data_IF_691288124581
#
_entry.id   IF_691288124581
#
_cell.length_a   1.000
_cell.length_b   1.000
_cell.length_c   1.000
_cell.angle_alpha   90.00
_cell.angle_beta   90.00
_cell.angle_gamma   90.00
#
_symmetry.space_group_name_H-M   'P 1'
#
loop_
_entity.id
_entity.type
_entity.pdbx_description
1 polymer ?
#
# COMPACT_ATOMS: atom_id res chain seq x y z
N UNK A 1 9.58 -7.44 19.60
CA UNK A 1 8.80 -7.09 18.43
C UNK A 1 8.79 -7.57 17.21
N UNK A 2 7.26 -8.06 16.80
CA UNK A 2 7.51 -8.76 15.91
C UNK A 2 6.71 -8.08 14.38
N UNK A 3 7.05 -8.25 13.77
CA UNK A 3 6.98 -7.50 11.94
C UNK A 3 6.63 -8.49 11.26
N UNK A 4 5.20 -8.57 10.67
CA UNK A 4 4.46 -9.47 9.89
C UNK A 4 4.49 -8.62 8.40
N UNK A 5 4.75 -9.50 7.29
CA UNK A 5 4.76 -8.88 6.16
C UNK A 5 3.60 -10.01 5.17
N UNK A 6 2.73 -9.03 4.75
CA UNK A 6 1.71 -9.63 3.91
C UNK A 6 1.64 -9.69 2.53
N UNK A 7 2.04 -11.13 1.76
CA UNK A 7 2.24 -11.24 0.08
C UNK A 7 0.99 -11.61 0.13
N UNK A 8 0.06 -10.94 -0.89
CA UNK A 8 -1.14 -11.72 -1.83
C UNK A 8 -0.49 -12.33 -2.87
N UNK A 9 -1.33 -13.11 -3.52
CA UNK A 9 -0.53 -13.60 -4.98
C UNK A 9 -1.27 -15.11 -5.60
N UNK A 10 -1.27 -15.00 -6.60
CA UNK A 10 -2.35 -15.25 -7.99
C UNK A 10 -1.39 -16.98 -7.62
N UNK A 11 -1.77 -18.35 -7.87
CA UNK A 11 -0.74 -18.84 -8.35
C UNK A 11 -1.25 -19.65 -10.00
N UNK A 12 -0.91 -18.41 -10.48
CA UNK A 12 -0.93 -18.73 -12.24
C UNK A 12 0.62 -18.82 -12.59
N UNK A 13 0.51 -19.88 -13.76
CA UNK A 13 2.18 -19.86 -14.31
C UNK A 13 3.31 -18.50 -14.82
N UNK A 14 2.30 -17.87 -15.30
CA UNK A 14 2.71 -16.78 -15.55
C UNK A 14 3.25 -15.79 -15.18
N UNK A 15 2.71 -15.84 -13.30
CA UNK A 15 3.19 -14.73 -12.34
C UNK A 15 4.37 -15.92 -11.30
N UNK A 16 4.44 -16.40 -11.59
CA UNK A 16 5.74 -17.82 -10.87
C UNK A 16 6.94 -16.78 -10.47
N UNK A 17 7.16 -16.58 -11.86
CA UNK A 17 9.04 -16.12 -11.52
C UNK A 17 8.60 -14.72 -10.82
N UNK A 18 7.99 -13.82 -10.82
CA UNK A 18 7.44 -12.48 -10.13
C UNK A 18 7.47 -12.90 -8.53
N UNK A 19 6.21 -14.29 -8.28
CA UNK A 19 6.59 -14.99 -7.26
C UNK A 19 7.66 -14.30 -6.19
N UNK A 20 8.40 -15.85 -7.23
CA UNK A 20 9.34 -16.34 -6.44
C UNK A 20 10.48 -15.58 -6.11
N UNK A 21 10.80 -14.05 -6.71
CA UNK A 21 11.79 -13.55 -6.76
C UNK A 21 11.06 -12.67 -5.70
N UNK A 22 9.72 -12.20 -5.35
CA UNK A 22 9.32 -11.50 -4.12
C UNK A 22 9.70 -11.97 -2.88
N UNK A 23 9.17 -13.67 -3.06
CA UNK A 23 9.08 -14.80 -1.58
C UNK A 23 10.79 -14.52 -1.33
N UNK A 24 12.25 -14.70 -2.41
CA UNK A 24 13.41 -15.29 -2.06
C UNK A 24 13.81 -13.61 -1.21
N UNK A 25 13.08 -12.16 -1.66
CA UNK A 25 13.59 -11.66 -1.13
C UNK A 25 13.44 -10.94 0.44
N UNK A 26 12.52 -11.86 1.27
CA UNK A 26 11.78 -11.73 2.14
C UNK A 26 12.40 -13.02 3.12
N UNK A 27 12.27 -13.98 2.73
CA UNK A 27 13.17 -15.58 3.42
C UNK A 27 13.74 -15.07 4.30
N UNK A 28 15.14 -14.64 3.42
CA UNK A 28 16.25 -14.52 4.42
C UNK A 28 16.42 -13.35 5.08
N UNK A 29 15.57 -12.62 5.58
CA UNK A 29 15.04 -11.75 6.42
C UNK A 29 13.99 -12.19 7.86
N UNK A 30 13.95 -11.66 8.86
CA UNK A 30 13.58 -11.55 9.97
C UNK A 30 11.83 -11.25 10.19
N UNK A 31 11.51 -11.44 8.89
CA UNK A 31 9.67 -10.68 9.03
C UNK A 31 9.31 -12.24 9.40
N UNK A 32 8.15 -12.10 10.00
CA UNK A 32 6.60 -12.97 10.00
C UNK A 32 6.27 -13.08 9.25
N UNK A 33 6.17 -13.96 7.97
CA UNK A 33 5.87 -13.76 6.43
C UNK A 33 4.90 -14.41 6.77
N UNK A 34 3.30 -14.01 5.98
CA UNK A 34 1.71 -14.70 5.50
C UNK A 34 1.98 -14.64 4.26
N UNK A 35 1.95 -15.43 3.70
CA UNK A 35 1.56 -15.63 2.35
C UNK A 35 -0.29 -16.01 2.11
N UNK A 36 -0.34 -15.53 0.97
CA UNK A 36 -2.15 -15.08 0.89
C UNK A 36 -2.42 -15.89 -0.93
N UNK A 37 -2.67 -16.80 -1.12
CA UNK A 37 -2.67 -17.34 -2.18
C UNK A 37 -4.17 -17.08 -2.33
N UNK A 38 -4.34 -16.79 -3.68
CA UNK A 38 -5.91 -16.56 -4.25
C UNK A 38 -6.23 -17.58 -5.34
N UNK A 39 -6.45 -18.95 -4.86
CA UNK A 39 -7.16 -19.63 -5.75
C UNK A 39 -8.47 -19.85 -6.56
N UNK A 40 -9.19 -18.71 -6.13
CA UNK A 40 -10.78 -18.74 -6.58
C UNK A 40 -11.21 -17.81 -7.44
N UNK A 41 -9.74 -16.62 -7.75
CA UNK A 41 -10.07 -15.18 -7.76
C UNK A 41 -10.54 -14.25 -6.90
N UNK A 42 -10.62 -14.23 -5.80
CA UNK A 42 -11.15 -13.37 -4.80
C UNK A 42 -10.89 -12.45 -4.86
N UNK A 43 -9.51 -11.93 -5.09
CA UNK A 43 -9.01 -10.66 -5.60
C UNK A 43 -8.21 -10.27 -4.18
N UNK A 44 -7.45 -9.42 -4.33
CA UNK A 44 -6.34 -8.58 -3.80
C UNK A 44 -6.85 -8.30 -2.29
N UNK A 45 -7.83 -7.69 -2.47
CA UNK A 45 -8.61 -6.98 -1.01
C UNK A 45 -8.78 -7.74 0.22
N UNK A 46 -9.27 -9.19 -0.51
CA UNK A 46 -9.42 -10.43 0.22
C UNK A 46 -8.48 -11.04 0.48
N UNK A 47 -7.36 -11.44 0.17
CA UNK A 47 -6.40 -12.00 0.51
C UNK A 47 -5.60 -11.34 1.58
N UNK A 48 -5.52 -9.92 1.02
CA UNK A 48 -4.71 -8.55 2.11
C UNK A 48 -5.50 -9.16 3.54
N UNK A 49 -6.78 -9.28 3.70
CA UNK A 49 -7.65 -9.30 4.70
C UNK A 49 -7.13 -10.63 5.76
N UNK A 50 -7.16 -11.45 5.01
CA UNK A 50 -7.03 -12.71 5.25
C UNK A 50 -5.78 -12.93 6.13
N UNK A 51 -4.60 -11.82 5.54
CA UNK A 51 -2.99 -11.73 5.92
C UNK A 51 -3.30 -10.80 7.02
N UNK A 52 -3.76 -9.76 7.30
CA UNK A 52 -4.25 -9.09 8.61
C UNK A 52 -4.58 -9.92 9.53
N UNK A 53 -5.88 -10.79 9.34
CA UNK A 53 -6.52 -11.57 10.46
C UNK A 53 -5.49 -12.82 10.92
N UNK A 54 -4.58 -13.32 10.04
CA UNK A 54 -3.18 -14.28 10.22
C UNK A 54 -2.26 -13.12 10.94
N UNK A 55 -1.55 -12.24 10.52
CA UNK A 55 -1.04 -11.91 11.47
C UNK A 55 -1.29 -11.17 12.93
N UNK A 56 -2.32 -10.56 12.84
CA UNK A 56 -3.10 -10.08 14.17
C UNK A 56 -3.37 -11.74 14.75
N UNK A 57 -3.73 -12.71 14.32
CA UNK A 57 -3.85 -13.57 15.27
C UNK A 57 -2.19 -14.64 16.11
N UNK A 58 -1.43 -14.06 14.83
CA UNK A 58 0.17 -14.42 15.18
C UNK A 58 1.02 -13.13 16.10
N UNK A 59 0.28 -12.67 16.59
CA UNK A 59 0.99 -11.44 17.87
C UNK A 59 1.66 -10.38 17.21
N UNK A 60 1.33 -9.83 15.69
CA UNK A 60 1.70 -9.17 15.52
C UNK A 60 1.89 -7.72 16.03
N UNK A 61 3.33 -7.13 15.92
CA UNK A 61 3.23 -5.49 16.35
C UNK A 61 2.79 -4.63 15.65
N UNK A 62 3.45 -4.63 14.15
CA UNK A 62 3.56 -4.32 13.03
C UNK A 62 3.11 -5.27 11.53
N UNK A 63 2.72 -4.63 10.74
CA UNK A 63 2.10 -4.98 9.50
C UNK A 63 2.57 -4.13 8.34
N UNK A 64 3.03 -4.79 7.54
CA UNK A 64 3.61 -4.34 6.12
C UNK A 64 2.99 -5.02 5.22
N UNK A 65 3.19 -4.48 4.01
CA UNK A 65 2.20 -5.34 2.69
C UNK A 65 3.52 -5.28 1.80
N UNK A 66 3.49 -6.31 1.29
CA UNK A 66 4.48 -6.50 -0.46
C UNK A 66 3.47 -7.21 -1.50
N UNK A 67 3.53 -6.49 -2.61
CA UNK A 67 3.09 -7.25 -3.86
C UNK A 67 4.26 -8.24 -4.42
N UNK A 68 3.11 -9.22 -5.07
CA UNK A 68 3.79 -10.24 -5.46
C UNK A 68 4.69 -10.08 -6.69
N UNK A 69 4.66 -8.57 -7.20
CA UNK A 69 5.40 -8.52 -8.61
C UNK A 69 7.19 -7.20 -7.68
N UNK A 70 6.85 -7.48 -6.76
CA UNK A 70 7.78 -6.36 -5.83
C UNK A 70 8.94 -6.91 -4.99
N UNK A 71 9.87 -6.68 -4.88
CA UNK A 71 10.53 -7.06 -3.60
C UNK A 71 11.19 -6.36 -2.45
N UNK A 72 11.38 -6.42 -1.57
CA UNK A 72 12.13 -6.11 -0.57
C UNK A 72 14.08 -5.78 -0.90
N UNK A 73 14.22 -4.91 -0.11
CA UNK A 73 16.17 -4.33 -0.13
C UNK A 73 16.42 -5.59 0.69
N UNK A 74 17.78 -5.94 0.72
CA UNK A 74 18.27 -7.16 1.03
C UNK A 74 18.53 -6.21 3.01
N UNK A 75 18.49 -5.73 3.28
CA UNK A 75 18.40 -4.82 4.31
C UNK A 75 16.85 -4.40 4.91
N UNK A 76 15.79 -4.75 4.17
CA UNK A 76 14.37 -4.23 4.50
C UNK A 76 13.70 -4.41 5.85
N UNK A 77 14.25 -5.29 7.11
CA UNK A 77 13.48 -5.93 8.33
C UNK A 77 14.59 -4.78 8.94
N UNK A 78 15.69 -4.44 9.10
CA UNK A 78 16.16 -3.26 9.61
C UNK A 78 15.79 -1.78 9.20
N UNK A 79 16.11 -1.57 8.05
CA UNK A 79 15.53 -0.29 7.60
C UNK A 79 13.94 0.28 8.24
N UNK A 80 13.18 -1.00 8.32
CA UNK A 80 11.69 -0.71 9.12
C UNK A 80 12.26 -0.64 10.01
N UNK A 81 12.85 -1.65 11.03
CA UNK A 81 13.43 -1.43 12.29
C UNK A 81 13.71 -0.23 13.08
N UNK A 82 14.51 0.45 11.97
CA UNK A 82 15.22 1.77 12.40
C UNK A 82 14.07 2.72 12.30
N UNK A 83 13.41 2.38 10.71
CA UNK A 83 11.99 3.81 11.05
C UNK A 83 10.92 3.68 12.22
N UNK A 84 10.68 2.19 12.37
CA UNK A 84 9.61 2.43 14.04
C UNK A 84 10.37 3.02 15.17
N UNK A 85 12.22 3.06 15.25
CA UNK A 85 12.46 3.43 16.26
C UNK A 85 12.29 4.92 15.96
N UNK A 86 12.58 5.47 15.07
CA UNK A 86 13.05 7.05 15.00
C UNK A 86 11.33 7.53 15.12
N UNK A 87 10.40 6.96 15.34
CA UNK A 87 8.74 7.59 15.25
C UNK A 87 8.36 6.54 16.35
N UNK A 88 8.42 5.73 17.75
CA UNK A 88 7.65 5.06 18.05
C UNK A 88 6.52 5.22 17.96
N UNK A 89 6.12 5.91 18.40
CA UNK A 89 4.27 6.23 18.35
C UNK A 89 3.66 6.45 17.57
N UNK A 90 4.39 6.57 16.22
CA UNK A 90 3.77 6.77 15.23
C UNK A 90 2.71 5.82 14.69
N UNK A 91 1.40 5.26 14.12
CA UNK A 91 0.80 4.54 14.46
C UNK A 91 0.86 3.84 12.97
N UNK A 92 1.45 5.12 11.92
CA UNK A 92 1.67 4.83 10.19
C UNK A 92 2.88 5.04 9.93
N UNK A 93 4.19 4.52 9.11
CA UNK A 93 5.10 5.02 8.64
C UNK A 93 5.72 4.80 7.38
N UNK A 94 5.23 5.83 6.71
CA UNK A 94 5.60 5.70 4.90
C UNK A 94 7.29 5.81 4.94
N UNK A 95 7.58 5.00 4.03
CA UNK A 95 8.77 4.35 3.56
C UNK A 95 8.60 5.25 1.98
N UNK A 96 10.47 5.44 1.78
CA UNK A 96 10.43 5.27 0.64
C UNK A 96 10.73 4.65 -0.22
N UNK A 97 10.86 4.48 -1.47
CA UNK A 97 11.18 3.47 -2.62
C UNK A 97 12.19 3.30 -3.42
N UNK A 98 12.94 2.21 -4.19
CA UNK A 98 13.46 2.16 -5.32
C UNK A 98 12.49 1.81 -6.47
N UNK A 99 12.45 2.82 -7.81
CA UNK A 99 11.67 2.12 -9.16
C UNK A 99 12.84 1.65 -9.89
N UNK A 100 12.38 0.08 -10.23
CA UNK A 100 13.32 -0.59 -11.12
C UNK A 100 12.27 -0.63 -12.77
N UNK A 101 13.18 -0.58 -13.83
CA UNK A 101 12.81 -0.52 -14.97
C UNK A 101 13.49 -1.62 -15.42
N UNK A 102 12.73 -2.39 -16.52
CA UNK A 102 12.86 -3.12 -17.49
C UNK A 102 14.44 -3.29 -18.14
N UNK A 103 14.68 -2.05 -18.77
CA UNK A 103 16.27 -1.70 -18.64
C UNK A 103 17.67 -1.65 -17.87
N UNK A 104 17.07 -2.16 -16.72
CA UNK A 104 17.87 -2.02 -15.52
C UNK A 104 17.96 -0.59 -14.74
N UNK A 105 17.60 0.36 -15.49
CA UNK A 105 17.61 1.85 -14.56
C UNK A 105 16.88 1.69 -13.50
N UNK A 106 17.42 2.48 -12.30
CA UNK A 106 16.59 2.56 -10.84
C UNK A 106 16.68 4.03 -10.27
N UNK A 107 15.63 4.14 -10.02
CA UNK A 107 15.38 5.28 -9.76
C UNK A 107 14.32 5.60 -8.32
N UNK A 108 15.66 5.89 -7.66
CA UNK A 108 15.22 6.65 -6.10
C UNK A 108 13.69 7.39 -6.28
N UNK A 109 12.53 7.20 -5.37
CA UNK A 109 11.27 8.31 -4.99
C UNK A 109 11.32 8.32 -3.75
N UNK A 110 11.94 9.57 -3.50
CA UNK A 110 11.64 10.28 -2.27
C UNK A 110 10.38 10.29 -2.77
N UNK A 111 9.68 10.03 -0.96
CA UNK A 111 8.16 10.42 -1.09
C UNK A 111 7.89 11.83 -0.65
N UNK A 112 8.74 12.01 0.26
CA UNK A 112 8.15 13.64 0.97
C UNK A 112 9.59 13.38 2.06
N UNK A 113 9.68 15.05 2.64
CA UNK A 113 10.61 15.12 4.12
C UNK A 113 10.57 14.33 4.84
N UNK A 114 11.80 13.82 5.62
CA UNK A 114 11.17 13.14 6.90
C UNK A 114 10.46 14.03 7.78
N UNK A 115 9.43 13.47 8.44
CA UNK A 115 8.75 14.05 9.41
C UNK A 115 7.24 13.96 9.47
N UNK A 116 6.53 14.19 10.59
CA UNK A 116 4.81 14.07 10.96
C UNK A 116 4.10 15.06 9.71
N UNK A 117 3.65 13.87 9.07
CA UNK A 117 2.58 14.64 8.00
C UNK A 117 0.88 15.09 8.38
N UNK A 118 0.27 15.83 8.85
CA UNK A 118 -1.15 15.50 9.34
C UNK A 118 -2.05 15.91 7.82
N UNK A 119 -3.43 15.53 7.96
CA UNK A 119 -4.27 15.65 6.94
C UNK A 119 -3.97 16.70 6.14
N UNK A 120 -3.75 17.78 6.62
CA UNK A 120 -3.77 19.35 5.81
C UNK A 120 -2.79 18.89 4.33
N UNK A 121 -1.85 18.17 5.14
CA UNK A 121 -0.04 18.47 4.19
C UNK A 121 0.57 16.60 3.81
N UNK A 122 -0.53 15.66 3.48
CA UNK A 122 -0.42 14.49 3.29
C UNK A 122 0.58 14.17 2.56
N UNK A 123 2.03 13.79 2.18
CA UNK A 123 2.87 13.05 1.74
C UNK A 123 2.33 12.44 0.37
N UNK A 124 3.39 12.60 -0.66
CA UNK A 124 3.60 12.02 -2.05
C UNK A 124 3.21 10.39 -2.00
N UNK A 125 2.52 9.43 -2.80
CA UNK A 125 2.18 8.34 -2.67
C UNK A 125 1.43 7.69 -1.29
N UNK A 126 0.81 8.77 -0.57
CA UNK A 126 -0.33 8.92 1.13
C UNK A 126 -1.02 7.92 0.55
N UNK A 127 -1.49 6.95 -0.66
CA UNK A 127 -2.87 6.04 -0.80
C UNK A 127 -2.36 4.45 -1.30
N UNK A 128 -0.79 4.46 -1.39
CA UNK A 128 -0.40 3.43 -1.46
C UNK A 128 -0.38 2.50 0.34
N UNK A 129 -0.79 1.17 0.22
CA UNK A 129 -0.26 0.71 1.17
C UNK A 129 1.08 -0.06 1.39
N UNK A 130 1.33 -0.67 0.21
CA UNK A 130 2.80 -1.14 -0.30
C UNK A 130 4.27 -0.96 0.34
N UNK A 131 4.20 0.62 0.68
CA UNK A 131 5.39 1.29 1.29
C UNK A 131 5.21 1.71 2.67
N UNK A 132 4.12 1.13 3.24
CA UNK A 132 3.93 1.70 4.83
C UNK A 132 3.94 0.34 5.79
N UNK A 133 4.64 1.23 7.05
CA UNK A 133 4.56 -0.16 8.21
C UNK A 133 3.05 0.63 8.76
N UNK A 134 2.50 -0.39 9.50
CA UNK A 134 1.20 0.14 10.32
C UNK A 134 1.28 -0.72 11.56
N UNK A 135 1.15 0.11 12.43
CA UNK A 135 1.04 -0.67 13.99
C UNK A 135 -0.68 -1.56 14.08
N UNK A 136 -0.15 -2.68 14.18
CA UNK A 136 -1.16 -3.85 14.43
C UNK A 136 -2.32 -3.52 15.16
N UNK A 137 -2.41 -2.86 16.37
CA UNK A 137 -3.52 -2.34 16.57
C UNK A 137 -4.24 -1.06 15.67
N UNK A 138 -3.70 -0.19 15.51
CA UNK A 138 -4.90 0.57 14.20
C UNK A 138 -5.20 -0.11 12.96
N UNK A 139 -5.14 -1.21 12.21
CA UNK A 139 -5.44 -1.98 11.83
C UNK A 139 -6.11 -2.89 11.89
N UNK A 140 -6.55 -3.38 13.14
CA UNK A 140 -7.19 -3.95 13.91
C UNK A 140 -8.56 -4.36 13.43
N UNK A 141 -8.98 -3.36 13.13
CA UNK A 141 -10.62 -3.54 12.85
C UNK A 141 -10.89 -2.51 11.33
N UNK A 142 -9.32 -2.22 10.34
CA UNK A 142 -10.20 -2.29 9.34
C UNK A 142 -9.73 -3.19 8.32
N UNK A 143 -10.06 -3.11 7.20
CA UNK A 143 -9.93 -3.67 5.71
C UNK A 143 -10.19 -3.10 4.44
N UNK A 144 -9.48 -4.13 3.67
CA UNK A 144 -9.28 -3.37 2.25
C UNK A 144 -10.81 -3.64 1.58
N UNK A 145 -11.61 -2.80 1.38
CA UNK A 145 -12.70 -2.80 0.13
C UNK A 145 -12.81 -4.32 -0.31
N UNK A 146 -13.91 -4.71 0.24
CA UNK A 146 -13.82 -6.39 -1.54
C UNK A 146 -14.47 -5.93 -2.32
N UNK A 147 -14.52 -6.41 -3.48
CA UNK A 147 -15.08 -5.99 -4.94
C UNK A 147 -14.90 -4.19 -5.42
N UNK A 148 -13.54 -4.01 -4.81
CA UNK A 148 -13.08 -3.14 -5.64
C UNK A 148 -11.45 -3.33 -5.98
N UNK A 149 -11.34 -3.36 -7.68
CA UNK A 149 -9.66 -3.41 -8.15
C UNK A 149 -8.96 -2.88 -8.35
N UNK A 150 -8.99 -1.07 -7.78
CA UNK A 150 -8.63 -0.19 -7.82
C UNK A 150 -9.03 0.89 -6.97
N UNK A 151 -8.26 1.44 -6.28
CA UNK A 151 -8.76 2.37 -5.08
C UNK A 151 -8.63 1.68 -4.00
N UNK A 152 -8.16 0.13 -3.65
CA UNK A 152 -9.08 -0.46 -2.68
C UNK A 152 -7.93 0.46 -0.98
N UNK A 153 -6.21 0.32 -2.01
CA UNK A 153 -5.23 0.82 -1.12
C UNK A 153 -5.57 2.09 -0.37
N UNK A 154 -6.34 2.98 -1.21
CA UNK A 154 -6.06 4.10 -1.00
C UNK A 154 -7.29 4.38 0.18
N UNK A 155 -8.83 3.55 0.45
CA UNK A 155 -9.58 3.60 1.29
C UNK A 155 -8.96 2.98 2.23
N UNK A 156 -7.99 1.98 2.42
CA UNK A 156 -7.64 1.32 3.08
C UNK A 156 -6.40 2.73 4.17
N UNK A 157 -5.86 2.97 3.60
CA UNK A 157 -5.31 4.51 4.14
C UNK A 157 -6.13 5.94 4.63
N UNK A 158 -6.72 5.97 3.84
CA UNK A 158 -7.91 6.91 4.31
C UNK A 158 -8.67 6.02 5.61
N UNK A 159 -9.05 5.07 5.87
CA UNK A 159 -9.57 4.46 6.88
C UNK A 159 -8.84 4.48 8.51
N UNK A 160 -7.56 4.10 8.00
CA UNK A 160 -6.40 4.88 8.94
C UNK A 160 -6.33 6.32 9.59
N UNK A 161 -6.28 6.79 8.40
CA UNK A 161 -5.88 8.18 8.39
C UNK A 161 -7.43 8.87 9.32
N UNK A 162 -8.30 8.46 9.55
CA UNK A 162 -9.12 9.25 9.98
C UNK A 162 -9.66 8.69 11.14
N UNK A 163 -8.69 7.82 11.54
CA UNK A 163 -8.64 7.19 13.06
C UNK A 163 -6.95 8.32 13.68
N UNK A 164 -5.95 8.46 12.61
CA UNK A 164 -4.72 8.98 13.00
C UNK A 164 -4.72 10.56 12.88
N UNK A 165 -5.15 10.55 12.08
CA UNK A 165 -5.29 12.13 11.67
C UNK A 165 -3.47 12.69 11.14
N UNK A 166 -2.89 11.47 11.24
CA UNK A 166 -1.04 12.19 10.87
C UNK A 166 -0.59 10.66 10.60
N UNK A 167 0.15 10.39 9.42
CA UNK A 167 1.56 9.45 9.67
C UNK A 167 3.21 10.07 8.81
N UNK A 168 3.96 9.47 9.67
CA UNK A 168 5.54 9.39 9.91
C UNK A 168 5.75 9.08 8.37
N UNK A 169 6.80 10.06 7.89
CA UNK A 169 7.30 9.89 6.80
C UNK A 169 8.74 9.59 6.85
N UNK A 170 9.47 8.06 6.85
CA UNK A 170 11.33 7.89 7.06
C UNK A 170 11.41 8.33 5.81
N UNK A 171 12.85 8.63 6.22
CA UNK A 171 13.80 8.64 4.98
C UNK A 171 14.07 7.52 4.57
N UNK A 172 14.18 6.06 5.35
CA UNK A 172 14.62 4.63 5.02
C UNK A 172 13.79 4.09 3.79
N UNK A 173 14.53 3.08 3.02
CA UNK A 173 13.78 2.65 2.09
C UNK A 173 14.20 0.69 2.31
N UNK A 174 13.06 0.39 2.21
CA UNK A 174 12.60 -1.40 2.24
C UNK A 174 12.33 -1.95 0.98
N UNK A 175 11.35 -1.27 0.13
CA UNK A 175 11.15 -1.68 -1.21
C UNK A 175 11.65 -1.31 -2.50
N UNK A 176 11.23 -2.25 -3.11
CA UNK A 176 12.06 -2.03 -4.79
C UNK A 176 10.82 -2.36 -5.30
N UNK A 177 10.01 -1.48 -6.22
CA UNK A 177 9.21 -1.71 -7.14
C UNK A 177 9.28 -1.71 -8.39
N UNK A 178 9.04 -2.45 -9.28
CA UNK A 178 9.18 -3.00 -10.42
C UNK A 178 8.21 -2.96 -11.08
N UNK A 179 8.92 -2.06 -12.62
CA UNK A 179 8.13 -1.54 -13.49
C UNK A 179 8.32 -2.92 -14.93
N UNK A 180 8.44 -3.91 -14.26
CA UNK A 180 9.01 -5.27 -15.22
C UNK A 180 7.62 -6.40 -15.85
N UNK A 181 6.40 -5.85 -14.94
CA UNK A 181 5.13 -6.73 -15.28
C UNK A 181 4.08 -5.82 -16.18
N UNK A 182 3.98 -6.31 -17.35
CA UNK A 182 3.24 -5.64 -18.17
C UNK A 182 1.47 -5.88 -17.81
N UNK A 183 1.23 -6.76 -16.82
CA UNK A 183 -0.04 -7.19 -16.32
C UNK A 183 -0.59 -6.88 -15.14
N UNK A 184 0.20 -5.54 -14.66
CA UNK A 184 0.28 -4.82 -13.50
C UNK A 184 -1.09 -4.05 -13.43
N UNK A 185 -1.75 -4.26 -12.34
CA UNK A 185 -3.65 -3.12 -12.11
C UNK A 185 -3.06 -1.79 -12.42
N UNK A 186 -1.86 -1.30 -12.27
CA UNK A 186 -1.33 0.27 -13.12
C UNK A 186 -1.38 0.36 -13.71
N UNK A 187 -1.17 -0.87 -14.93
CA UNK A 187 -1.38 -0.90 -16.19
C UNK A 187 -2.35 -1.04 -17.23
N UNK A 188 -3.59 -2.01 -16.43
CA UNK A 188 -4.70 -2.41 -16.92
C UNK A 188 -6.02 -1.47 -16.17
N UNK A 189 -5.97 -0.55 -15.77
CA UNK A 189 -7.03 0.12 -15.15
C UNK A 189 -7.87 0.33 -16.56
N UNK A 190 -9.22 -0.33 -16.18
CA UNK A 190 -10.18 0.42 -16.99
C UNK A 190 -11.31 1.48 -16.47
N UNK A 191 -11.99 2.06 -17.36
CA UNK A 191 -13.02 2.84 -16.82
C UNK A 191 -14.06 2.56 -15.73
N UNK A 192 -14.31 1.39 -15.81
CA UNK A 192 -15.09 0.79 -14.80
C UNK A 192 -14.40 0.94 -13.32
N UNK A 193 -13.34 0.67 -13.54
CA UNK A 193 -12.17 0.84 -12.43
C UNK A 193 -12.37 1.98 -12.12
N UNK A 194 -11.77 2.85 -12.33
CA UNK A 194 -11.56 4.25 -12.08
C UNK A 194 -13.03 5.26 -11.98
N UNK A 195 -14.53 4.71 -12.46
CA UNK A 195 -15.86 4.72 -11.85
C UNK A 195 -15.64 4.48 -10.44
N UNK A 196 -15.56 2.58 -10.16
CA UNK A 196 -15.45 2.07 -8.90
C UNK A 196 -14.95 2.56 -8.30
N UNK A 197 -13.39 3.45 -8.52
CA UNK A 197 -12.29 4.51 -7.57
C UNK A 197 -13.42 5.70 -6.16
N UNK A 198 -13.64 6.55 -7.91
CA UNK A 198 -14.43 7.60 -7.45
C UNK A 198 -15.62 7.57 -6.88
N UNK A 199 -16.32 6.51 -7.35
CA UNK A 199 -17.54 5.87 -6.00
C UNK A 199 -17.09 5.54 -4.56
N UNK A 200 -16.22 4.78 -4.75
CA UNK A 200 -15.89 4.47 -3.32
C UNK A 200 -15.34 5.77 -2.64
N UNK A 201 -14.69 6.51 -3.29
CA UNK A 201 -14.21 7.95 -2.34
C UNK A 201 -15.57 8.88 -2.07
N UNK A 202 -16.41 8.79 -3.51
CA UNK A 202 -17.92 9.53 -2.98
C UNK A 202 -18.83 9.08 -1.03
N UNK A 203 -18.50 7.84 -1.10
CA UNK A 203 -19.20 6.74 -0.48
C UNK A 203 -18.45 7.06 1.13
N UNK A 204 -17.00 7.50 0.85
CA UNK A 204 -16.43 7.48 1.99
C UNK A 204 -16.52 9.05 2.53
N UNK A 205 -16.75 9.96 1.13
CA UNK A 205 -17.20 11.68 1.90
C UNK A 205 -17.98 11.39 2.92
N UNK A 206 -19.28 10.84 2.04
CA UNK A 206 -20.74 10.90 2.56
C UNK A 206 -20.62 10.31 4.25
N UNK A 207 -19.61 9.28 4.45
CA UNK A 207 -19.29 8.56 5.83
C UNK A 207 -18.46 9.64 6.90
N UNK A 208 -17.75 10.24 6.20
CA UNK A 208 -17.07 11.47 7.11
C UNK A 208 -17.85 13.21 6.52
N UNK A 209 -19.26 13.06 6.17
CA UNK A 209 -19.63 14.32 5.78
C UNK A 209 -19.66 15.58 6.77
N UNK A 210 -19.55 15.31 8.25
CA UNK A 210 -18.92 16.21 9.10
C UNK A 210 -17.73 16.34 9.60
N UNK A 211 -16.69 15.93 9.01
CA UNK A 211 -14.57 16.32 8.77
C UNK A 211 -14.54 16.53 7.67
N UNK A 212 -14.58 18.09 8.07
CA UNK A 212 -14.03 19.30 7.12
C UNK A 212 -12.63 18.99 6.04
N UNK A 213 -11.71 18.17 7.36
CA UNK A 213 -10.36 17.76 7.08
C UNK A 213 -10.21 16.94 6.09
N UNK A 214 -10.90 15.93 6.50
CA UNK A 214 -10.89 14.56 5.48
C UNK A 214 -11.86 14.65 4.66
N UNK A 215 -12.66 15.47 4.39
CA UNK A 215 -13.62 16.16 3.19
C UNK A 215 -12.62 16.80 2.30
N UNK A 216 -11.36 17.47 2.96
CA UNK A 216 -10.20 18.33 1.94
C UNK A 216 -9.59 17.74 1.39
N UNK A 217 -8.82 16.39 2.12
CA UNK A 217 -8.70 15.13 2.24
C UNK A 217 -8.98 15.10 0.74
N UNK A 218 -9.85 14.24 0.82
CA UNK A 218 -11.01 13.78 -0.36
C UNK A 218 -10.98 14.47 -1.78
N UNK A 219 -11.55 15.77 -1.08
CA UNK A 219 -11.76 16.71 -2.46
C UNK A 219 -10.04 16.53 -2.98
N UNK A 220 -9.12 17.11 -2.85
CA UNK A 220 -8.06 17.00 -3.57
C UNK A 220 -7.72 16.04 -4.54
N UNK A 221 -7.34 14.58 -3.27
CA UNK A 221 -7.46 13.33 -4.59
C UNK A 221 -8.29 13.39 -5.36
N UNK A 222 -9.64 13.79 -5.65
CA UNK A 222 -10.47 13.50 -6.65
C UNK A 222 -9.81 14.47 -7.68
N UNK A 223 -9.70 15.59 -7.23
CA UNK A 223 -8.87 16.14 -8.02
C UNK A 223 -7.60 16.00 -8.87
N UNK A 224 -6.94 15.38 -8.02
CA UNK A 224 -5.55 14.53 -8.74
C UNK A 224 -5.88 13.48 -9.76
N UNK A 225 -6.86 12.40 -9.23
CA UNK A 225 -6.93 11.51 -10.10
C UNK A 225 -7.60 12.07 -11.54
N UNK A 226 -8.51 13.32 -11.50
CA UNK A 226 -8.93 13.78 -12.74
C UNK A 226 -7.30 14.53 -13.65
N UNK A 227 -6.81 14.64 -13.41
CA UNK A 227 -5.11 14.91 -13.65
C UNK A 227 -4.32 14.10 -14.24
N UNK A 228 -4.53 12.77 -13.41
CA UNK A 228 -3.82 11.38 -14.12
C UNK A 228 -3.87 11.29 -14.91
N UNK A 229 -2.47 11.22 -16.26
CA UNK A 229 -2.47 10.81 -17.54
C UNK A 229 -2.82 9.00 -17.63
N UNK A 230 -3.06 8.65 -16.36
CA UNK A 230 -4.07 7.35 -16.70
C UNK A 230 -5.76 7.43 -17.04
N UNK A 231 -6.19 8.30 -16.20
CA UNK A 231 -7.57 8.87 -16.26
C UNK A 231 -7.64 9.49 -17.51
N UNK A 232 -6.73 10.60 -18.12
CA UNK A 232 -6.58 10.76 -19.34
C UNK A 232 -6.88 9.83 -20.58
N UNK A 233 -6.36 8.96 -20.66
CA UNK A 233 -5.62 7.91 -21.57
C UNK A 233 -7.18 6.82 -21.65
N UNK A 234 -7.61 7.30 -20.37
CA UNK A 234 -9.12 5.68 -19.98
C UNK A 234 -10.17 6.73 -20.83
N UNK A 235 -10.10 8.17 -20.52
CA UNK A 235 -11.25 9.10 -21.25
C UNK A 235 -10.96 9.42 -22.84
N UNK A 236 -9.74 8.88 -23.33
CA UNK A 236 -9.77 9.50 -24.42
C UNK A 236 -9.17 10.65 -24.79
N UNK A 237 -8.72 11.53 -23.41
CA UNK A 237 -8.53 12.77 -24.26
C UNK A 237 -6.50 12.64 -23.95
#
# INVERSE_FOLDING_TARGET
MKISVIIPYKNEPETAELVGRCLKSVESQKFDIHYQVDFDGKGVSVMRNQGIESALKAGADYITFLDADDTYAPDAYEQILSAISEAPDEPIIQMNHVREYEDGKTKLRLMSKQGTYMLDRLPNLWVSSVNKVFKADLIRDIRFKVGLNHGEDELFVLECLAKTRQMYVSSRIALHYHKDNPNSLSTTTSLNDLIGEQTALMWFAMMHKDDAEMLAVIRRRQAELWNNACYKRVMGE
#
